data_IF_323962408320
#
_entry.id   IF_323962408320
#
_cell.length_a   1.000
_cell.length_b   1.000
_cell.length_c   1.000
_cell.angle_alpha   90.00
_cell.angle_beta   90.00
_cell.angle_gamma   90.00
#
_symmetry.space_group_name_H-M   'P 1'
#
loop_
_entity.id
_entity.type
_entity.pdbx_description
1 polymer ?
#
# COMPACT_ATOMS: atom_id res chain seq x y z
N UNK A 1 0.03 -0.69 4.60
CA UNK A 1 0.42 -2.42 4.01
C UNK A 1 0.18 -2.56 4.43
N UNK A 2 -0.63 -3.71 3.10
CA UNK A 2 -1.31 -4.74 3.19
C UNK A 2 -1.27 -6.03 2.65
N UNK A 3 -1.22 -7.50 3.03
CA UNK A 3 -1.11 -8.59 2.37
C UNK A 3 -2.36 -8.89 2.00
N UNK A 4 -3.05 -8.92 0.93
CA UNK A 4 -4.60 -9.01 1.33
C UNK A 4 -4.65 -10.85 1.29
N UNK A 5 -3.80 -11.20 0.84
CA UNK A 5 -4.12 -13.02 0.59
C UNK A 5 -3.83 -13.81 2.21
N UNK A 6 -2.83 -13.29 2.91
CA UNK A 6 -2.81 -13.35 4.06
C UNK A 6 -3.81 -13.03 5.20
N UNK A 7 -4.53 -11.79 4.91
CA UNK A 7 -5.12 -11.55 6.06
C UNK A 7 -4.15 -10.40 6.89
N UNK A 8 -3.19 -10.16 6.30
CA UNK A 8 -2.39 -9.39 7.44
C UNK A 8 -2.45 -7.58 6.75
N UNK A 9 -2.64 -6.54 7.35
CA UNK A 9 -2.11 -5.36 7.37
C UNK A 9 -1.29 -4.93 8.48
N UNK A 10 -0.64 -3.85 7.67
CA UNK A 10 0.01 -2.53 8.91
C UNK A 10 -0.42 -1.53 8.99
N UNK A 11 -0.71 -0.54 9.61
CA UNK A 11 -0.84 0.60 9.08
C UNK A 11 0.81 1.56 10.35
N UNK A 12 0.72 3.03 9.53
CA UNK A 12 1.28 3.64 10.38
C UNK A 12 0.58 5.25 10.09
N UNK A 13 0.64 5.76 10.99
CA UNK A 13 0.24 7.13 11.21
C UNK A 13 1.06 8.22 10.95
N UNK A 14 1.27 9.19 10.09
CA UNK A 14 2.29 10.44 10.15
C UNK A 14 1.30 11.64 9.82
N UNK A 15 1.88 12.70 10.05
CA UNK A 15 1.26 13.96 10.12
C UNK A 15 1.80 14.39 8.56
N UNK A 16 2.27 13.85 7.99
CA UNK A 16 2.78 14.56 6.11
C UNK A 16 2.85 13.55 5.13
N UNK A 17 2.63 13.37 4.25
CA UNK A 17 2.48 12.81 3.05
C UNK A 17 3.42 13.12 2.13
N UNK A 18 4.85 12.72 2.21
CA UNK A 18 5.69 13.25 1.44
C UNK A 18 6.94 12.04 0.96
N UNK A 19 7.31 12.31 -0.12
CA UNK A 19 8.24 11.32 -0.65
C UNK A 19 9.63 10.53 0.51
N UNK A 20 9.46 11.13 1.59
CA UNK A 20 10.65 10.48 2.74
C UNK A 20 9.86 9.82 3.35
N UNK A 21 8.43 10.39 3.84
CA UNK A 21 7.99 9.53 4.67
C UNK A 21 7.31 8.57 3.95
N UNK A 22 7.25 8.06 2.48
CA UNK A 22 7.20 6.89 2.06
C UNK A 22 8.54 6.42 2.00
N UNK A 23 9.69 6.41 1.83
CA UNK A 23 11.04 5.96 1.77
C UNK A 23 11.32 5.57 3.32
N UNK A 24 10.76 5.86 4.22
CA UNK A 24 10.75 5.45 5.28
C UNK A 24 9.55 4.30 5.91
N UNK A 25 8.78 4.38 4.93
CA UNK A 25 7.78 3.11 5.31
C UNK A 25 8.45 1.83 4.87
N UNK A 26 8.83 2.26 3.26
CA UNK A 26 9.56 1.08 2.61
C UNK A 26 10.95 0.53 3.14
N UNK A 27 11.89 1.66 3.97
CA UNK A 27 12.89 0.93 4.65
C UNK A 27 12.18 0.05 5.88
N UNK A 28 11.33 0.58 6.50
CA UNK A 28 10.93 -0.20 7.74
C UNK A 28 9.96 -1.88 6.89
N UNK A 29 9.53 -1.39 5.96
CA UNK A 29 9.04 -2.42 5.46
C UNK A 29 10.13 -3.86 5.07
N UNK A 30 11.08 -3.60 3.82
CA UNK A 30 11.84 -4.58 4.13
C UNK A 30 12.76 -4.93 5.18
N UNK A 31 13.11 -4.03 6.40
CA UNK A 31 14.35 -4.11 7.01
C UNK A 31 13.38 -4.93 8.72
N UNK A 32 12.72 -4.55 8.85
CA UNK A 32 11.85 -4.71 10.48
C UNK A 32 10.80 -5.78 9.96
N UNK A 33 9.53 -5.68 8.53
CA UNK A 33 8.07 -6.56 8.59
C UNK A 33 8.48 -7.58 7.72
N UNK A 34 10.23 -7.44 6.41
CA UNK A 34 10.22 -8.91 5.92
C UNK A 34 11.39 -9.33 5.67
N UNK A 35 12.29 -8.70 6.74
CA UNK A 35 13.95 -9.01 6.67
C UNK A 35 14.66 -10.15 6.05
N UNK A 36 13.76 -10.96 5.90
CA UNK A 36 14.36 -12.61 5.33
C UNK A 36 13.88 -12.53 4.02
N UNK A 37 12.76 -12.31 3.61
CA UNK A 37 12.32 -11.63 2.16
C UNK A 37 13.48 -11.24 1.34
N UNK A 38 13.84 -12.14 0.05
CA UNK A 38 14.69 -11.61 -0.70
C UNK A 38 14.51 -10.13 -1.87
N UNK A 39 13.09 -10.63 -2.24
CA UNK A 39 12.26 -9.99 -2.77
C UNK A 39 11.08 -9.77 -2.78
N UNK A 40 10.24 -8.39 -2.38
CA UNK A 40 9.35 -8.09 -2.17
C UNK A 40 8.39 -7.35 -3.09
N UNK A 41 7.46 -8.18 -3.68
CA UNK A 41 6.19 -7.77 -4.57
C UNK A 41 5.58 -6.42 -4.21
N UNK A 42 5.81 -5.44 -4.54
CA UNK A 42 5.30 -4.15 -4.39
C UNK A 42 4.46 -3.33 -5.16
N UNK A 43 2.90 -3.95 -4.80
CA UNK A 43 1.67 -2.99 -5.57
C UNK A 43 1.16 -1.86 -5.05
N UNK A 44 1.36 -0.67 -6.04
CA UNK A 44 1.09 0.55 -5.25
C UNK A 44 0.63 1.28 -6.62
N UNK A 45 -0.40 2.82 -6.74
CA UNK A 45 -0.62 3.34 -7.51
C UNK A 45 0.42 4.54 -8.21
N UNK A 46 0.00 4.97 -9.05
CA UNK A 46 0.87 5.96 -9.62
C UNK A 46 1.20 7.07 -9.17
N UNK A 47 0.85 7.62 -7.83
CA UNK A 47 1.49 8.58 -7.13
C UNK A 47 2.84 9.51 -7.18
N UNK A 48 3.09 10.37 -7.92
CA UNK A 48 4.84 10.64 -7.79
C UNK A 48 5.52 10.36 -6.68
N UNK A 49 5.43 10.19 -5.51
CA UNK A 49 5.72 9.63 -4.45
C UNK A 49 6.04 8.19 -4.22
N UNK A 50 5.22 7.91 -4.92
CA UNK A 50 4.96 6.30 -4.50
C UNK A 50 6.47 5.57 -6.03
N UNK A 51 7.58 5.99 -5.94
CA UNK A 51 8.58 5.41 -6.49
C UNK A 51 9.94 5.83 -6.18
N UNK A 52 10.95 4.59 -6.89
CA UNK A 52 12.07 4.04 -6.45
C UNK A 52 12.50 5.76 -5.94
N UNK A 53 12.89 6.31 -6.52
CA UNK A 53 13.42 7.92 -7.04
C UNK A 53 13.22 8.55 -5.52
N UNK A 54 11.66 8.53 -4.81
CA UNK A 54 11.89 8.73 -2.96
C UNK A 54 12.65 8.10 -2.59
N UNK A 55 13.48 6.79 -2.89
CA UNK A 55 14.35 6.65 -1.77
C UNK A 55 16.10 7.41 -1.72
N UNK A 56 15.99 7.89 -3.13
CA UNK A 56 16.92 8.75 -3.17
C UNK A 56 16.81 10.26 -2.40
N UNK A 57 15.62 10.68 -2.29
CA UNK A 57 15.81 11.67 -1.77
C UNK A 57 15.39 11.70 -0.32
N UNK A 58 15.55 10.41 0.24
CA UNK A 58 15.45 9.94 1.76
C UNK A 58 16.76 9.33 2.34
N UNK A 59 17.71 8.78 2.02
CA UNK A 59 18.78 7.84 1.83
C UNK A 59 20.26 8.47 0.95
N UNK A 60 20.92 7.60 1.78
CA UNK A 60 22.28 7.68 0.69
C UNK A 60 22.03 7.15 -0.62
N UNK A 61 23.03 7.39 -1.61
CA UNK A 61 22.80 6.35 -2.92
C UNK A 61 22.80 5.01 -2.91
N UNK A 62 23.55 4.70 -1.97
CA UNK A 62 24.22 2.98 -1.72
C UNK A 62 22.92 2.65 -1.07
N UNK A 63 21.96 3.05 0.15
CA UNK A 63 21.34 2.36 1.14
C UNK A 63 20.21 2.64 -0.07
N UNK A 64 19.07 3.86 -0.58
CA UNK A 64 18.42 3.83 -1.80
C UNK A 64 18.53 2.57 -2.63
N UNK A 65 20.15 2.45 -3.40
CA UNK A 65 19.87 1.42 -4.48
C UNK A 65 20.10 -0.32 -3.39
N UNK A 66 20.37 -0.31 -2.10
CA UNK A 66 19.91 -1.52 -1.89
C UNK A 66 18.35 -1.57 -1.64
N UNK A 67 17.83 -0.82 -1.25
CA UNK A 67 16.67 -0.83 -0.73
C UNK A 67 15.37 -1.39 -2.09
N UNK A 68 16.18 -0.44 -3.32
CA UNK A 68 15.72 -0.63 -4.47
C UNK A 68 15.56 -1.74 -5.08
N UNK A 69 16.48 -2.32 -5.08
CA UNK A 69 17.00 -3.70 -4.78
C UNK A 69 15.92 -4.85 -4.47
N UNK A 70 15.48 -4.79 -3.27
CA UNK A 70 14.52 -5.30 -2.69
C UNK A 70 13.41 -5.48 -2.74
N UNK A 71 12.69 -4.36 -3.63
CA UNK A 71 11.10 -4.52 -4.13
C UNK A 71 11.45 -4.34 -5.24
N UNK A 72 10.32 -5.35 -6.14
CA UNK A 72 10.16 -5.63 -7.53
C UNK A 72 8.57 -4.60 -7.43
N UNK A 73 8.56 -3.84 -8.94
CA UNK A 73 7.81 -2.50 -8.35
C UNK A 73 6.71 -2.95 -9.64
N UNK A 74 5.21 -2.68 -8.99
CA UNK A 74 3.77 -3.02 -9.82
C UNK A 74 3.11 -1.95 -9.71
N UNK A 75 2.88 -1.47 -10.98
CA UNK A 75 1.70 0.07 -10.57
C UNK A 75 0.34 -0.70 -11.25
N UNK A 76 -0.94 0.00 -10.55
CA UNK A 76 -2.14 -0.15 -11.04
C UNK A 76 -2.09 0.59 -12.16
N UNK A 77 -3.06 0.36 -13.10
CA UNK A 77 -3.09 0.85 -14.47
C UNK A 77 -3.55 2.66 -14.04
N UNK A 78 -3.15 3.47 -14.80
CA UNK A 78 -3.83 5.15 -14.86
C UNK A 78 -5.09 4.90 -14.73
N UNK A 79 -5.86 5.63 -13.74
CA UNK A 79 -7.56 5.38 -13.81
C UNK A 79 -8.03 4.76 -13.40
N UNK A 80 -7.01 3.27 -12.74
CA UNK A 80 -7.91 2.19 -12.00
C UNK A 80 -6.99 1.94 -11.12
N UNK A 81 -6.94 2.87 -9.89
CA UNK A 81 -6.72 2.54 -8.69
C UNK A 81 -7.37 2.07 -7.78
N UNK A 82 -8.87 1.59 -8.34
CA UNK A 82 -10.23 0.60 -7.47
C UNK A 82 -9.36 -0.74 -7.67
N UNK A 83 -8.35 -1.10 -8.33
CA UNK A 83 -8.01 -2.06 -8.46
C UNK A 83 -6.53 -2.09 -7.65
N UNK A 84 -6.60 -1.34 -6.52
CA UNK A 84 -5.49 -1.29 -5.19
C UNK A 84 -6.70 -1.59 -4.35
N UNK A 85 -6.08 -2.81 -3.89
CA UNK A 85 -6.74 -3.64 -2.88
C UNK A 85 -6.30 -2.90 -1.49
N UNK A 86 -5.48 -2.23 -1.37
CA UNK A 86 -4.70 -1.13 -0.44
C UNK A 86 -5.63 0.01 -0.07
N UNK A 87 -6.35 0.88 -0.90
CA UNK A 87 -7.54 1.56 -1.51
C UNK A 87 -8.77 0.65 -0.97
N UNK A 88 -9.13 -0.18 -1.11
CA UNK A 88 -10.61 -0.87 -0.80
C UNK A 88 -10.50 -1.15 0.96
N UNK A 89 -9.09 -1.38 1.44
CA UNK A 89 -8.91 -1.83 2.99
C UNK A 89 -8.92 -0.48 3.61
N UNK A 90 -8.54 0.80 3.45
CA UNK A 90 -8.65 1.96 3.52
C UNK A 90 -10.07 2.35 3.88
N UNK A 91 -11.20 2.16 2.52
CA UNK A 91 -12.31 2.48 2.65
C UNK A 91 -13.14 1.48 3.67
N UNK A 92 -12.42 0.51 3.86
CA UNK A 92 -13.16 -0.24 5.05
C UNK A 92 -12.68 0.11 6.45
N UNK A 93 -11.24 0.54 6.82
CA UNK A 93 -11.01 1.59 7.87
C UNK A 93 -12.00 2.84 7.74
N UNK A 94 -11.96 3.28 6.61
CA UNK A 94 -12.46 4.45 6.92
C UNK A 94 -14.25 4.92 7.88
N UNK A 95 -14.83 3.76 6.82
CA UNK A 95 -16.19 3.35 7.18
C UNK A 95 -16.43 2.66 9.11
N UNK A 96 -15.49 2.34 9.60
CA UNK A 96 -15.79 1.24 10.23
C UNK A 96 -14.76 2.14 11.56
N UNK A 97 -13.99 2.40 11.36
CA UNK A 97 -12.96 3.40 12.62
C UNK A 97 -12.53 4.66 12.73
N UNK A 98 -12.93 5.45 11.23
CA UNK A 98 -12.51 6.87 11.43
C UNK A 98 -13.93 7.78 10.98
N UNK A 99 -15.39 7.03 11.20
CA UNK A 99 -16.72 7.73 10.75
C UNK A 99 -16.94 8.88 11.75
N UNK A 100 -16.09 9.16 13.03
CA UNK A 100 -16.04 10.62 14.05
C UNK A 100 -15.15 11.34 13.72
N UNK A 101 -14.84 12.67 13.77
CA UNK A 101 -13.88 12.97 13.97
C UNK A 101 -12.69 13.14 15.26
N UNK A 102 -11.56 13.15 15.38
CA UNK A 102 -11.18 12.87 16.32
C UNK A 102 -10.09 14.36 17.01
N UNK A 103 -9.72 14.58 18.68
CA UNK A 103 -9.42 15.76 19.17
C UNK A 103 -8.29 16.06 18.30
N UNK A 104 -7.26 14.47 18.24
CA UNK A 104 -5.78 15.14 18.07
C UNK A 104 -5.57 13.95 17.69
N UNK A 105 -4.01 14.09 17.38
CA UNK A 105 -3.26 12.53 16.30
C UNK A 105 -2.83 11.62 17.36
N UNK A 106 -2.83 11.77 18.50
CA UNK A 106 -3.22 10.25 19.58
C UNK A 106 -4.21 9.56 19.47
N UNK A 107 -5.10 10.37 19.72
CA UNK A 107 -6.79 9.35 19.60
C UNK A 107 -7.16 9.19 17.81
N UNK A 108 -6.61 9.59 17.27
CA UNK A 108 -6.71 8.97 15.89
C UNK A 108 -5.43 7.98 15.88
N UNK A 109 -4.64 7.81 16.33
CA UNK A 109 -3.40 6.89 15.62
C UNK A 109 -3.71 5.47 16.79
N UNK A 110 -4.48 5.63 17.95
CA UNK A 110 -5.23 5.03 18.62
C UNK A 110 -5.77 4.16 18.20
N UNK A 111 -7.08 4.81 17.78
CA UNK A 111 -8.21 3.37 16.96
C UNK A 111 -7.58 3.33 15.45
N UNK A 112 -7.09 3.95 15.17
CA UNK A 112 -6.42 3.29 13.53
C UNK A 112 -5.81 2.15 14.22
N UNK A 113 -4.72 1.95 15.15
CA UNK A 113 -4.03 0.72 15.40
C UNK A 113 -5.04 -0.10 16.00
N UNK A 114 -6.19 0.30 16.79
CA UNK A 114 -7.05 -0.44 17.78
C UNK A 114 -7.59 -1.39 16.44
N UNK A 115 -8.15 -0.62 15.71
CA UNK A 115 -8.97 -1.06 14.14
C UNK A 115 -7.97 -2.31 13.56
N UNK A 116 -6.34 -2.27 13.04
CA UNK A 116 -5.41 -2.95 12.68
C UNK A 116 -5.32 -4.53 13.45
N UNK A 117 -5.35 -4.48 14.82
CA UNK A 117 -5.17 -5.25 15.49
C UNK A 117 -6.15 -6.17 15.28
N UNK A 118 -7.45 -6.02 16.06
CA UNK A 118 -8.69 -6.12 15.58
C UNK A 118 -9.37 -7.17 14.33
N UNK A 119 -8.61 -6.77 12.90
CA UNK A 119 -8.54 -7.37 12.02
C UNK A 119 -7.87 -8.19 12.00
N UNK A 120 -6.64 -8.15 11.98
CA UNK A 120 -5.51 -8.89 11.83
C UNK A 120 -5.77 -10.31 12.45
N UNK A 121 -6.38 -10.20 13.88
CA UNK A 121 -6.48 -11.10 14.84
C UNK A 121 -8.12 -12.05 14.18
N UNK A 122 -8.81 -11.60 13.76
CA UNK A 122 -9.79 -12.16 12.93
C UNK A 122 -9.60 -12.54 10.98
N UNK A 123 -8.05 -12.60 10.51
CA UNK A 123 -7.52 -12.76 9.32
C UNK A 123 -8.37 -12.40 8.44
N UNK A 124 -8.76 -11.33 8.11
CA UNK A 124 -10.14 -11.22 7.36
C UNK A 124 -9.15 -10.87 5.61
N UNK A 125 -9.48 -11.52 4.99
CA UNK A 125 -8.83 -11.50 3.45
C UNK A 125 -9.62 -10.79 3.21
N UNK A 126 -8.80 -10.21 1.43
CA UNK A 126 -9.87 -9.55 0.50
C UNK A 126 -10.34 -11.00 -0.92
N UNK A 127 -11.77 -11.15 -0.72
CA UNK A 127 -12.25 -12.36 -1.51
C UNK A 127 -12.17 -11.57 -3.08
N UNK A 128 -11.40 -11.44 -3.74
CA UNK A 128 -10.75 -11.14 -4.90
C UNK A 128 -11.85 -11.72 -6.19
N UNK A 129 -12.88 -10.74 -7.03
CA UNK A 129 -13.82 -11.86 -7.45
C UNK A 129 -13.83 -10.85 -8.68
N UNK A 130 -12.99 -10.27 -9.05
CA UNK A 130 -13.04 -9.54 -10.42
C UNK A 130 -11.23 -9.83 -11.42
N UNK A 131 -12.05 -10.86 -12.44
CA UNK A 131 -10.57 -11.83 -13.57
C UNK A 131 -10.06 -10.80 -14.28
N UNK A 132 -8.85 -11.34 -14.55
CA UNK A 132 -8.56 -10.81 -15.65
C UNK A 132 -9.16 -11.06 -17.11
N UNK A 133 -10.23 -11.55 -17.27
CA UNK A 133 -11.26 -11.62 -18.51
C UNK A 133 -12.17 -10.43 -17.64
N UNK A 134 -12.81 -9.83 -17.15
CA UNK A 134 -13.35 -8.82 -16.40
C UNK A 134 -12.63 -7.78 -16.71
N UNK A 135 -11.83 -7.71 -16.20
CA UNK A 135 -10.20 -6.41 -16.72
C UNK A 135 -10.40 -6.27 -17.83
N UNK A 136 -10.37 -7.21 -18.88
CA UNK A 136 -10.47 -6.66 -20.22
C UNK A 136 -11.23 -6.02 -20.86
N UNK A 137 -12.84 -6.36 -20.29
CA UNK A 137 -13.85 -6.13 -20.94
C UNK A 137 -14.20 -4.38 -20.24
N UNK A 138 -13.84 -4.41 -18.75
CA UNK A 138 -13.99 -2.73 -18.46
C UNK A 138 -13.09 -2.20 -18.52
N UNK A 139 -11.80 -2.37 -18.71
CA UNK A 139 -11.00 -1.69 -19.36
C UNK A 139 -10.13 -1.54 -20.71
N UNK A 140 -11.22 -1.97 -21.62
CA UNK A 140 -11.25 -2.30 -23.05
C UNK A 140 -10.25 -1.01 -23.52
N UNK A 141 -10.89 0.16 -23.25
CA UNK A 141 -10.20 1.24 -23.11
C UNK A 141 -8.74 1.94 -23.08
N UNK A 142 -8.55 1.14 -22.31
CA UNK A 142 -6.99 1.59 -21.77
C UNK A 142 -5.98 0.09 -22.82
N UNK A 143 -6.27 -0.93 -23.45
CA UNK A 143 -5.56 -1.85 -23.78
C UNK A 143 -5.52 -1.30 -25.25
N UNK A 144 -4.39 -1.29 -25.84
CA UNK A 144 -4.18 -1.32 -27.25
C UNK A 144 -5.29 -1.66 -28.06
N UNK A 145 -5.95 -1.89 -29.34
CA UNK A 145 -6.97 -2.29 -29.88
C UNK A 145 -5.56 -2.79 -30.94
N UNK A 146 -4.95 -4.30 -30.86
CA UNK A 146 -4.45 -4.52 -32.06
C UNK A 146 -5.65 -4.81 -33.18
N UNK A 147 -5.09 -4.09 -34.45
CA UNK A 147 -5.47 -4.13 -35.70
C UNK A 147 -4.83 -5.45 -36.41
#
# INVERSE_FOLDING_TARGET
ISEPLAGKRKTVVKQTRTAIDFAEILRYTADELYPKAEKIILVTDNLNIHAPSSLYKAFSAQEANRLTKRFEWHYTPKHGSWLDMAEIEIGVMSRQALAKPFPDLESFEKQVRSWTVNRNAKFVKINWQFTTADARIKLAKLYPTTL
#
